data_IF_962595540123
#
_entry.id   IF_962595540123
#
_cell.length_a   1.000
_cell.length_b   1.000
_cell.length_c   1.000
_cell.angle_alpha   90.00
_cell.angle_beta   90.00
_cell.angle_gamma   90.00
#
_symmetry.space_group_name_H-M   'P 1'
#
loop_
_entity.id
_entity.type
_entity.pdbx_description
1 polymer ?
#
# COMPACT_ATOMS: atom_id res chain seq x y z
N UNK A 1 12.84 -17.99 15.83
CA UNK A 1 12.86 -17.28 16.89
C UNK A 1 11.87 -16.41 16.44
N UNK A 2 10.95 -16.42 17.95
CA UNK A 2 9.65 -16.04 17.81
C UNK A 2 10.36 -14.35 18.15
N UNK A 3 9.55 -13.01 17.07
CA UNK A 3 10.27 -11.90 17.63
C UNK A 3 10.20 -11.69 19.39
N UNK A 4 10.98 -11.00 20.32
CA UNK A 4 11.08 -10.89 21.15
C UNK A 4 9.38 -9.75 21.48
N UNK A 5 9.07 -9.61 22.64
CA UNK A 5 7.71 -9.01 22.95
C UNK A 5 8.26 -7.01 22.45
N UNK A 6 9.90 -6.08 22.43
CA UNK A 6 10.57 -5.40 22.19
C UNK A 6 10.34 -5.12 20.71
N UNK A 7 10.36 -6.40 19.91
CA UNK A 7 10.57 -6.35 18.24
C UNK A 7 9.27 -6.07 17.69
N UNK A 8 8.49 -6.76 18.35
CA UNK A 8 7.11 -6.52 18.13
C UNK A 8 6.61 -5.10 18.07
N UNK A 9 6.79 -4.47 19.41
CA UNK A 9 6.49 -3.00 19.70
C UNK A 9 7.03 -2.19 18.59
N UNK A 10 8.57 -2.14 18.26
CA UNK A 10 9.41 -1.35 17.55
C UNK A 10 8.75 -1.55 15.96
N UNK A 11 7.99 -2.75 15.04
CA UNK A 11 7.56 -2.89 14.39
C UNK A 11 6.26 -1.99 14.58
N UNK A 12 5.06 -2.56 15.32
CA UNK A 12 4.19 -1.64 15.00
C UNK A 12 4.77 0.00 15.15
N UNK A 13 5.74 0.34 16.36
CA UNK A 13 5.44 1.87 16.17
C UNK A 13 5.89 2.46 14.68
N UNK A 14 7.08 1.44 13.84
CA UNK A 14 6.87 1.91 12.71
C UNK A 14 6.18 2.11 12.00
N UNK A 15 5.25 0.92 11.91
CA UNK A 15 3.77 1.08 10.88
C UNK A 15 2.88 2.14 11.22
N UNK A 16 2.58 2.54 12.56
CA UNK A 16 2.11 3.65 12.86
C UNK A 16 2.70 5.08 12.07
N UNK A 17 4.14 5.47 12.32
CA UNK A 17 4.74 6.11 12.26
C UNK A 17 4.20 6.57 10.76
N UNK A 18 4.58 5.31 9.69
CA UNK A 18 4.64 5.55 8.44
C UNK A 18 2.70 5.61 8.01
N UNK A 19 2.36 5.27 8.55
CA UNK A 19 0.69 5.82 8.31
C UNK A 19 0.60 7.30 8.83
N UNK A 20 0.82 7.31 9.31
CA UNK A 20 0.51 9.29 9.95
C UNK A 20 1.22 9.87 8.99
N UNK A 21 2.12 9.53 8.17
CA UNK A 21 2.87 10.49 7.15
C UNK A 21 2.49 10.25 5.80
N UNK A 22 1.59 9.08 5.55
CA UNK A 22 0.95 8.58 4.87
C UNK A 22 1.97 8.56 3.23
N UNK A 23 2.85 7.56 4.35
CA UNK A 23 3.72 6.34 3.27
C UNK A 23 3.19 5.49 2.92
N UNK A 24 3.18 4.76 1.92
CA UNK A 24 2.97 3.66 1.08
C UNK A 24 3.57 2.32 1.61
N UNK A 25 3.42 1.23 1.66
CA UNK A 25 4.47 0.50 2.38
C UNK A 25 3.59 -1.11 2.41
N UNK A 26 4.12 -2.14 2.52
CA UNK A 26 3.60 -3.42 2.48
C UNK A 26 4.33 -4.39 3.59
N UNK A 27 3.34 -5.17 4.61
CA UNK A 27 3.75 -5.38 5.57
C UNK A 27 3.83 -6.81 5.11
N UNK A 28 5.00 -7.90 4.98
CA UNK A 28 4.52 -9.16 4.83
C UNK A 28 5.45 -9.52 6.45
N UNK A 29 3.94 -10.60 6.05
CA UNK A 29 4.11 -12.09 7.18
C UNK A 29 4.09 -13.59 6.71
N UNK A 30 5.32 -13.81 6.97
CA UNK A 30 5.47 -15.87 7.06
C UNK A 30 4.44 -16.22 7.89
N UNK A 31 3.32 -17.30 7.25
CA UNK A 31 2.40 -17.95 7.45
C UNK A 31 2.60 -19.54 7.34
N UNK A 32 3.18 -20.19 6.83
CA UNK A 32 4.19 -21.39 6.79
C UNK A 32 5.35 -21.96 6.56
N UNK A 33 6.16 -22.12 7.16
CA UNK A 33 7.23 -23.11 6.38
C UNK A 33 6.82 -24.66 6.77
N UNK A 34 8.26 -24.87 5.81
CA UNK A 34 8.08 -26.93 5.73
C UNK A 34 9.91 -27.23 5.44
N UNK A 35 10.22 -27.90 6.38
CA UNK A 35 11.35 -27.97 6.30
C UNK A 35 12.53 -26.57 7.28
N UNK A 36 13.89 -27.14 6.37
CA UNK A 36 14.97 -25.96 7.67
C UNK A 36 14.68 -24.57 6.71
N UNK A 37 14.21 -23.82 7.39
CA UNK A 37 13.68 -21.99 6.90
C UNK A 37 14.39 -21.18 7.65
N UNK A 38 14.76 -20.32 6.89
CA UNK A 38 15.82 -19.03 8.12
C UNK A 38 14.48 -17.69 9.06
N UNK A 39 13.80 -18.24 8.55
CA UNK A 39 12.54 -17.68 9.35
C UNK A 39 11.38 -18.62 10.00
N UNK A 40 10.33 -18.38 10.52
CA UNK A 40 9.61 -18.85 11.36
C UNK A 40 7.92 -18.42 10.93
N UNK A 41 7.07 -19.02 10.94
CA UNK A 41 5.78 -18.80 10.80
C UNK A 41 5.49 -17.45 11.90
N UNK A 42 5.04 -16.29 11.61
CA UNK A 42 4.36 -15.04 11.80
C UNK A 42 5.91 -14.11 12.43
N UNK A 43 6.82 -14.69 11.38
CA UNK A 43 7.89 -13.41 11.37
C UNK A 43 7.34 -12.52 10.34
N UNK A 44 7.60 -11.23 10.52
CA UNK A 44 6.83 -10.04 10.39
C UNK A 44 8.02 -9.43 9.28
N UNK A 45 7.76 -8.24 7.87
CA UNK A 45 8.56 -7.44 7.77
C UNK A 45 8.01 -6.69 7.16
N UNK A 46 8.02 -4.94 7.27
CA UNK A 46 7.62 -3.41 6.56
C UNK A 46 9.08 -3.58 5.52
N UNK A 47 8.08 -3.17 4.21
CA UNK A 47 8.75 -3.20 2.57
C UNK A 47 8.23 -1.69 2.68
N UNK A 48 9.30 -0.77 1.79
CA UNK A 48 9.36 0.46 0.93
C UNK A 48 8.22 0.11 -0.66
N UNK A 49 8.09 1.27 -1.27
CA UNK A 49 7.75 1.20 -2.70
C UNK A 49 8.72 0.05 -3.40
N UNK A 50 10.09 0.54 -3.12
CA UNK A 50 11.24 -0.29 -4.38
C UNK A 50 11.36 -1.60 -3.36
N UNK A 51 10.61 -2.40 -2.67
CA UNK A 51 10.87 -3.53 -2.02
C UNK A 51 11.39 -3.80 -1.23
N UNK A 52 12.26 -2.68 -0.34
CA UNK A 52 13.30 -2.95 0.59
C UNK A 52 12.70 -2.98 2.11
N UNK A 53 13.50 -4.17 3.07
CA UNK A 53 12.93 -4.00 4.05
C UNK A 53 13.59 -2.90 4.92
N UNK A 54 12.34 -2.23 5.66
CA UNK A 54 12.32 -1.37 6.34
C UNK A 54 12.48 -1.81 8.01
N UNK A 55 12.12 -2.65 8.09
CA UNK A 55 12.09 -3.38 9.33
C UNK A 55 11.71 -4.57 9.68
N UNK A 56 12.14 -5.65 10.46
CA UNK A 56 12.10 -6.95 10.85
C UNK A 56 12.83 -8.05 9.70
N UNK A 57 11.90 -8.73 9.83
CA UNK A 57 12.51 -10.63 9.06
C UNK A 57 11.56 -11.28 8.79
N UNK A 58 11.88 -11.74 7.13
CA UNK A 58 11.26 -12.58 6.32
C UNK A 58 11.85 -13.94 5.66
N UNK A 59 13.21 -13.96 6.39
CA UNK A 59 14.48 -14.60 5.75
C UNK A 59 15.21 -14.21 5.12
N UNK A 60 16.30 -14.94 4.35
CA UNK A 60 17.80 -14.64 3.68
C UNK A 60 17.35 -14.13 2.06
N UNK A 61 18.70 -14.08 1.83
CA UNK A 61 18.50 -13.31 0.00
C UNK A 61 17.21 -14.16 -0.98
N UNK A 62 17.21 -15.38 -1.26
CA UNK A 62 15.95 -15.69 -1.77
C UNK A 62 14.68 -15.36 -1.37
N UNK A 63 14.37 -15.23 0.12
CA UNK A 63 13.18 -14.71 0.20
C UNK A 63 13.09 -13.76 0.64
N UNK A 64 13.89 -12.53 -0.06
CA UNK A 64 14.22 -10.93 0.27
C UNK A 64 13.58 -10.80 -0.76
N UNK A 65 14.41 -11.01 -2.06
CA UNK A 65 13.99 -10.88 -3.70
C UNK A 65 12.28 -10.85 -3.91
N UNK A 66 12.06 -12.37 -3.40
CA UNK A 66 10.57 -12.94 -3.65
C UNK A 66 9.75 -11.71 -2.93
N UNK A 67 9.91 -11.57 -1.72
CA UNK A 67 8.93 -10.80 -1.14
C UNK A 67 8.72 -9.31 -1.24
N UNK A 68 10.04 -8.66 -1.73
CA UNK A 68 10.08 -7.65 -2.63
C UNK A 68 9.48 -7.49 -3.95
N UNK A 69 9.28 -7.94 -4.40
CA UNK A 69 9.22 -8.56 -5.84
C UNK A 69 7.43 -8.46 -5.32
N UNK A 70 6.58 -9.35 -4.33
CA UNK A 70 5.56 -8.86 -4.31
C UNK A 70 4.45 -7.76 -3.29
N UNK A 71 6.01 -7.25 -2.37
CA UNK A 71 5.16 -6.14 -2.29
C UNK A 71 4.92 -4.74 -2.87
N UNK A 72 6.19 -5.01 -3.87
CA UNK A 72 5.99 -3.71 -4.89
C UNK A 72 4.55 -3.59 -6.24
N UNK A 73 4.39 -4.66 -5.89
CA UNK A 73 3.06 -5.23 -6.94
C UNK A 73 2.28 -4.97 -6.01
N UNK A 74 1.78 -5.47 -4.61
CA UNK A 74 0.68 -5.56 -3.65
C UNK A 74 1.05 -3.86 -3.58
N UNK A 75 1.77 -2.99 -3.37
CA UNK A 75 2.11 -1.80 -3.04
C UNK A 75 1.13 -0.60 -4.52
N UNK A 76 1.76 -1.43 -5.85
CA UNK A 76 1.39 -0.81 -7.20
C UNK A 76 -0.64 -1.15 -7.89
N UNK A 77 -0.60 -2.60 -7.21
CA UNK A 77 -2.06 -2.98 -7.48
C UNK A 77 -2.65 -2.17 -6.54
N UNK A 78 -2.88 -2.38 -5.10
CA UNK A 78 -3.75 -2.16 -4.28
C UNK A 78 -4.19 -3.61 -3.57
N UNK A 79 -3.80 -4.72 -4.26
CA UNK A 79 -4.01 -6.32 -4.03
C UNK A 79 -3.08 -6.62 -2.81
N UNK A 80 -3.31 -7.59 -2.42
CA UNK A 80 -2.63 -8.44 -1.46
C UNK A 80 -1.75 -9.35 -2.42
N UNK A 81 -1.00 -10.39 -1.95
CA UNK A 81 0.39 -10.77 -2.92
C UNK A 81 0.07 -11.91 -2.01
N UNK A 82 0.07 -13.23 -2.55
CA UNK A 82 0.42 -14.74 -1.74
C UNK A 82 1.43 -15.47 -2.57
N UNK A 83 2.44 -15.37 -1.73
CA UNK A 83 3.57 -16.12 -2.69
C UNK A 83 4.00 -17.54 -2.08
N UNK A 84 4.71 -18.25 -2.60
CA UNK A 84 5.19 -19.95 -2.17
C UNK A 84 6.58 -19.96 -2.65
N UNK A 85 7.35 -19.70 -1.49
CA UNK A 85 8.70 -20.24 -1.86
C UNK A 85 9.23 -21.61 -1.87
N UNK A 86 9.21 -22.38 -3.52
CA UNK A 86 9.42 -23.63 -3.17
C UNK A 86 10.80 -23.97 -3.83
N UNK A 87 11.43 -25.54 -3.18
CA UNK A 87 12.57 -26.23 -3.89
C UNK A 87 12.11 -26.50 -5.46
N UNK A 88 13.01 -26.35 -6.27
CA UNK A 88 13.14 -26.40 -7.60
C UNK A 88 12.16 -27.69 -7.86
N UNK A 89 12.26 -29.25 -7.19
CA UNK A 89 12.35 -30.58 -7.13
C UNK A 89 11.09 -30.16 -6.36
N UNK A 90 10.58 -29.63 -5.65
CA UNK A 90 9.19 -29.81 -5.15
C UNK A 90 7.95 -28.67 -6.49
N UNK A 91 8.47 -27.69 -6.86
CA UNK A 91 7.41 -26.74 -8.07
C UNK A 91 7.41 -28.12 -9.42
N UNK A 92 8.70 -28.75 -9.98
CA UNK A 92 8.87 -29.77 -11.07
C UNK A 92 7.83 -31.06 -10.35
N UNK A 93 7.26 -31.37 -9.45
CA UNK A 93 7.04 -32.56 -8.79
C UNK A 93 5.49 -32.25 -8.64
N UNK A 94 4.93 -31.11 -8.44
CA UNK A 94 3.52 -30.47 -8.23
C UNK A 94 3.09 -29.85 -10.01
N UNK A 95 3.75 -30.01 -10.88
CA UNK A 95 3.55 -29.55 -12.33
C UNK A 95 3.49 -27.78 -12.00
N UNK A 96 4.37 -27.24 -11.38
CA UNK A 96 4.16 -25.46 -11.31
C UNK A 96 5.39 -25.21 -11.64
N UNK A 97 5.49 -23.97 -12.34
CA UNK A 97 6.31 -23.27 -12.92
C UNK A 97 6.82 -22.17 -12.09
N UNK A 98 7.77 -21.91 -11.69
CA UNK A 98 8.41 -20.57 -11.03
C UNK A 98 7.80 -19.19 -11.65
N UNK A 99 7.57 -18.50 -11.22
CA UNK A 99 7.11 -17.25 -11.51
C UNK A 99 5.02 -17.24 -11.84
N UNK A 100 4.96 -18.70 -11.58
CA UNK A 100 3.58 -19.00 -12.21
C UNK A 100 2.04 -18.33 -11.00
N UNK A 101 1.06 -18.03 -11.70
CA UNK A 101 0.31 -17.74 -10.46
C UNK A 101 -0.92 -18.96 -10.93
N UNK A 102 -1.19 -19.39 -9.50
CA UNK A 102 -2.09 -20.69 -9.62
C UNK A 102 -2.78 -20.39 -8.53
N UNK A 103 -4.29 -20.44 -8.61
CA UNK A 103 -5.58 -20.31 -7.51
C UNK A 103 -4.89 -19.26 -6.35
N UNK A 104 -4.45 -17.99 -6.67
CA UNK A 104 -4.45 -16.93 -6.26
C UNK A 104 -2.89 -17.26 -5.38
N UNK A 105 -2.05 -17.89 -5.45
CA UNK A 105 -0.68 -18.30 -5.21
C UNK A 105 0.08 -18.36 -6.43
N UNK A 106 1.39 -16.81 -6.12
CA UNK A 106 2.28 -17.15 -6.98
C UNK A 106 3.58 -18.05 -6.57
N UNK A 107 3.76 -18.84 -7.15
CA UNK A 107 4.75 -19.86 -6.94
C UNK A 107 6.61 -19.38 -7.34
N UNK A 108 7.18 -19.35 -6.15
CA UNK A 108 8.77 -18.79 -6.35
C UNK A 108 9.82 -19.97 -6.48
N UNK A 109 10.94 -19.51 -7.20
CA UNK A 109 11.81 -20.68 -6.33
C UNK A 109 12.67 -20.20 -5.56
N UNK A 110 12.43 -21.45 -4.68
CA UNK A 110 14.06 -21.05 -3.21
C UNK A 110 15.11 -21.51 -3.87
N UNK A 111 15.84 -20.78 -3.90
CA UNK A 111 17.54 -21.32 -4.27
C UNK A 111 18.40 -21.45 -2.97
N UNK A 112 17.72 -21.79 -2.02
CA UNK A 112 18.22 -21.55 -0.77
C UNK A 112 19.11 -23.44 -0.73
N UNK A 113 20.42 -23.66 -0.16
CA UNK A 113 20.71 -25.10 0.15
C UNK A 113 20.02 -25.62 1.18
N UNK A 114 18.96 -24.90 1.94
CA UNK A 114 18.46 -25.72 3.10
C UNK A 114 16.90 -26.03 2.70
N UNK A 115 16.66 -25.95 1.07
CA UNK A 115 15.40 -26.69 0.27
C UNK A 115 14.17 -26.50 0.82
N UNK A 116 13.56 -25.74 2.17
CA UNK A 116 12.74 -25.28 3.03
C UNK A 116 11.97 -24.53 1.87
N UNK A 117 10.47 -24.93 2.46
CA UNK A 117 9.51 -24.35 1.33
C UNK A 117 8.75 -23.13 2.70
N UNK A 118 8.33 -21.79 2.14
CA UNK A 118 7.94 -21.04 2.93
C UNK A 118 6.75 -20.12 1.87
N UNK A 119 5.64 -19.89 3.21
CA UNK A 119 4.69 -19.57 2.47
C UNK A 119 4.57 -18.12 2.96
N UNK A 120 4.32 -16.97 2.23
CA UNK A 120 4.13 -15.09 2.45
C UNK A 120 3.14 -14.91 2.09
N UNK A 121 2.09 -14.16 3.16
CA UNK A 121 1.44 -13.26 2.57
C UNK A 121 1.69 -11.83 2.81
N UNK A 122 1.64 -10.99 1.59
CA UNK A 122 1.99 -9.19 1.41
C UNK A 122 0.83 -8.57 1.05
N UNK A 123 0.62 -7.93 2.30
CA UNK A 123 -0.62 -6.96 2.23
C UNK A 123 -0.34 -5.32 2.08
N UNK A 124 -0.83 -4.80 1.37
CA UNK A 124 -0.51 -3.27 1.28
C UNK A 124 -1.16 -2.54 2.33
N UNK A 125 -0.49 -1.29 2.44
CA UNK A 125 -0.85 -0.40 3.37
C UNK A 125 -0.84 0.82 2.87
N UNK A 126 -1.94 1.68 1.89
CA UNK A 126 -1.60 2.66 1.38
C UNK A 126 -2.50 4.09 2.26
N UNK A 127 -2.10 5.07 1.72
CA UNK A 127 -2.41 6.09 2.57
C UNK A 127 -4.44 6.56 1.94
N UNK A 128 -5.18 6.90 2.92
CA UNK A 128 -6.45 6.90 2.46
C UNK A 128 -6.54 7.81 1.41
N UNK A 129 -7.50 7.22 0.22
CA UNK A 129 -7.34 8.09 -1.05
C UNK A 129 -8.09 9.75 -0.73
N UNK A 130 -7.53 10.92 -1.26
CA UNK A 130 -7.72 12.14 -1.02
C UNK A 130 -8.79 12.67 -2.05
N UNK A 131 -9.77 13.06 -1.06
CA UNK A 131 -11.15 13.81 -2.02
C UNK A 131 -11.10 15.12 -1.80
N UNK A 132 -11.02 16.05 -2.63
CA UNK A 132 -11.08 17.43 -2.92
C UNK A 132 -12.43 17.96 -3.49
N UNK A 133 -13.34 18.53 -2.46
CA UNK A 133 -14.08 18.92 -2.68
C UNK A 133 -14.65 20.36 -2.88
N UNK A 134 -14.57 21.07 -4.34
CA UNK A 134 -14.92 22.63 -4.55
C UNK A 134 -16.28 22.64 -4.57
N UNK A 135 -16.82 24.03 -3.36
CA UNK A 135 -17.95 24.29 -2.92
C UNK A 135 -18.11 24.26 -1.61
N UNK A 136 -19.23 25.32 -1.51
CA UNK A 136 -19.37 25.45 0.31
C UNK A 136 -21.17 24.93 0.80
N UNK A 137 -21.74 24.80 -0.77
CA UNK A 137 -23.21 24.44 -0.40
C UNK A 137 -23.56 23.27 0.09
N UNK A 138 -25.06 22.89 0.24
CA UNK A 138 -25.25 21.62 1.07
C UNK A 138 -25.18 20.58 0.26
N UNK A 139 -24.82 20.59 -0.81
CA UNK A 139 -24.37 18.93 -1.81
C UNK A 139 -22.51 19.10 -1.41
N UNK A 140 -22.02 20.16 -1.24
CA UNK A 140 -20.97 19.90 -0.95
C UNK A 140 -20.41 19.84 0.61
N UNK A 141 -21.00 19.89 1.40
CA UNK A 141 -21.13 19.58 2.96
C UNK A 141 -21.77 18.08 3.13
N UNK A 142 -22.95 17.78 2.25
CA UNK A 142 -23.40 16.04 2.30
C UNK A 142 -22.28 15.02 1.96
N UNK A 143 -21.68 15.85 0.71
CA UNK A 143 -20.37 14.97 0.22
C UNK A 143 -19.48 14.65 1.28
N UNK A 144 -19.16 15.74 2.06
CA UNK A 144 -17.46 15.77 2.87
C UNK A 144 -18.29 14.62 3.83
N UNK A 145 -19.43 14.90 5.07
CA UNK A 145 -19.51 13.88 5.78
C UNK A 145 -19.58 13.00 5.11
N UNK A 146 -20.20 12.36 3.95
CA UNK A 146 -20.45 10.91 3.42
C UNK A 146 -19.02 10.43 3.12
N UNK A 147 -18.47 11.23 2.98
CA UNK A 147 -16.86 10.52 2.18
C UNK A 147 -15.98 10.43 3.77
N UNK A 148 -16.36 10.81 4.52
CA UNK A 148 -15.12 10.75 5.29
C UNK A 148 -15.86 9.20 6.09
N UNK A 149 -16.98 9.03 6.38
CA UNK A 149 -17.36 7.72 6.17
C UNK A 149 -17.24 6.27 5.27
N UNK A 150 -16.71 6.73 4.49
CA UNK A 150 -16.00 6.02 2.98
C UNK A 150 -14.16 5.85 3.70
N UNK A 151 -13.54 6.53 4.29
CA UNK A 151 -12.37 6.18 4.64
C UNK A 151 -11.72 7.17 3.52
N UNK A 152 -12.12 8.12 3.13
CA UNK A 152 -11.68 9.58 2.00
C UNK A 152 -10.99 10.28 3.29
N UNK A 153 -9.53 10.83 2.66
CA UNK A 153 -9.55 12.10 3.95
C UNK A 153 -9.76 13.24 2.64
N UNK A 154 -10.71 14.07 3.74
CA UNK A 154 -11.51 14.86 2.38
C UNK A 154 -10.71 17.02 2.77
N UNK A 155 -10.51 16.88 1.66
CA UNK A 155 -9.93 18.83 1.76
C UNK A 155 -11.26 19.44 0.95
N UNK A 156 -12.08 20.18 1.89
CA UNK A 156 -13.02 21.01 1.15
C UNK A 156 -12.38 22.91 0.67
N UNK A 157 -12.77 22.65 -0.23
CA UNK A 157 -12.53 24.10 -0.46
C UNK A 157 -13.53 25.55 -1.13
N UNK A 158 -13.26 27.02 -0.38
CA UNK A 158 -14.63 27.50 -0.79
C UNK A 158 -14.39 28.16 -2.14
N UNK A 159 -15.20 27.83 -3.00
CA UNK A 159 -15.03 29.33 -4.34
C UNK A 159 -15.35 30.26 -3.67
N UNK A 160 -14.27 30.92 -3.24
CA UNK A 160 -14.24 32.58 -2.91
C UNK A 160 -14.07 33.78 -3.86
N UNK A 161 -14.59 34.99 -3.94
CA UNK A 161 -14.91 35.51 -4.75
C UNK A 161 -12.96 36.18 -4.48
N UNK A 162 -12.17 36.59 -5.38
CA UNK A 162 -11.26 37.41 -5.80
C UNK A 162 -10.19 37.83 -5.15
N UNK A 163 -10.24 37.29 -3.59
CA UNK A 163 -9.13 37.49 -2.92
C UNK A 163 -7.81 36.34 -2.95
N UNK A 164 -8.66 34.96 -2.91
CA UNK A 164 -7.96 33.76 -3.02
C UNK A 164 -7.96 32.81 -4.33
N UNK A 165 -7.52 33.60 -5.54
CA UNK A 165 -7.32 33.29 -6.50
C UNK A 165 -5.88 33.17 -6.75
N UNK A 166 -4.70 33.25 -5.64
CA UNK A 166 -3.74 32.96 -5.75
C UNK A 166 -3.45 31.86 -4.82
N UNK A 167 -4.21 30.92 -4.08
CA UNK A 167 -4.07 29.80 -3.50
C UNK A 167 -4.62 28.74 -4.23
N UNK A 168 -5.84 28.92 -5.08
CA UNK A 168 -6.07 27.71 -6.47
C UNK A 168 -4.91 27.84 -7.26
N UNK A 169 -4.32 29.08 -7.59
CA UNK A 169 -3.68 29.28 -8.61
C UNK A 169 -2.31 28.19 -8.40
N UNK A 170 -1.87 28.36 -7.06
CA UNK A 170 -0.84 27.40 -6.58
C UNK A 170 -1.20 26.24 -6.48
N UNK A 171 -1.88 25.45 -7.01
CA UNK A 171 -2.43 24.34 -7.11
C UNK A 171 -2.46 23.35 -5.80
N UNK A 172 -3.09 24.22 -4.53
CA UNK A 172 -2.89 23.56 -3.00
C UNK A 172 -4.12 22.38 -3.01
N UNK A 173 -3.52 21.45 -2.82
CA UNK A 173 -4.23 19.76 -2.71
C UNK A 173 -4.66 19.13 -3.89
N UNK A 174 -4.64 19.90 -4.90
CA UNK A 174 -4.93 18.99 -6.42
C UNK A 174 -3.72 18.25 -6.82
N UNK A 175 -2.31 18.26 -5.92
CA UNK A 175 -1.64 17.07 -6.85
C UNK A 175 -1.42 15.94 -6.29
N UNK A 176 -1.90 15.88 -5.14
CA UNK A 176 -2.13 14.62 -4.25
C UNK A 176 -3.61 14.34 -4.40
N UNK A 177 -4.36 14.71 -5.10
CA UNK A 177 -6.27 14.50 -4.60
C UNK A 177 -6.13 13.28 -5.69
N UNK A 178 -6.71 12.37 -5.65
CA UNK A 178 -7.30 10.83 -5.78
C UNK A 178 -8.41 11.27 -6.66
N UNK A 179 -9.22 12.04 -6.33
CA UNK A 179 -10.96 12.71 -6.56
C UNK A 179 -10.89 14.37 -6.18
N UNK A 180 -11.15 14.97 -7.42
CA UNK A 180 -11.33 16.38 -7.19
C UNK A 180 -13.62 16.30 -7.68
N UNK A 181 -14.30 16.50 -6.80
CA UNK A 181 -15.41 16.92 -7.12
C UNK A 181 -15.82 18.77 -7.44
N UNK A 182 -16.32 18.71 -8.40
CA UNK A 182 -17.34 20.63 -8.52
C UNK A 182 -18.58 20.46 -7.67
N UNK A 183 -18.60 20.95 -6.90
CA UNK A 183 -20.09 21.49 -6.62
C UNK A 183 -20.24 22.55 -6.01
N UNK A 184 -19.95 23.49 -6.77
CA UNK A 184 -19.71 25.20 -6.65
C UNK A 184 -21.25 25.94 -6.91
N UNK A 185 -22.16 24.75 -7.37
CA UNK A 185 -23.10 25.49 -7.99
C UNK A 185 -23.78 26.62 -8.87
N UNK A 186 -22.14 26.47 -9.90
CA UNK A 186 -22.16 27.52 -11.21
C UNK A 186 -21.47 28.63 -10.79
N UNK A 187 -20.75 28.54 -9.67
CA UNK A 187 -20.26 29.72 -9.07
C UNK A 187 -18.41 29.26 -9.27
N UNK A 188 -17.55 29.41 -10.04
CA UNK A 188 -16.33 29.09 -10.20
C UNK A 188 -16.11 27.47 -10.56
N UNK A 189 -16.62 27.21 -11.15
CA UNK A 189 -16.94 25.68 -11.72
C UNK A 189 -15.72 25.64 -12.95
N UNK A 190 -15.31 26.53 -13.74
CA UNK A 190 -14.48 26.66 -14.49
C UNK A 190 -13.10 26.82 -14.37
N UNK A 191 -12.74 27.32 -12.67
CA UNK A 191 -11.79 27.68 -12.08
C UNK A 191 -11.40 26.63 -11.47
N UNK A 192 -12.41 25.89 -10.61
CA UNK A 192 -11.77 24.63 -10.36
C UNK A 192 -11.41 23.53 -11.14
N UNK A 193 -12.19 23.30 -12.50
CA UNK A 193 -12.10 22.33 -13.24
C UNK A 193 -10.47 22.18 -13.48
N UNK A 194 -10.39 23.99 -14.11
CA UNK A 194 -8.86 24.24 -14.30
C UNK A 194 -8.09 24.06 -13.67
N UNK A 195 -8.01 23.99 -12.44
CA UNK A 195 -6.83 23.70 -11.19
C UNK A 195 -7.02 22.29 -11.16
N UNK A 196 -7.77 21.85 -11.12
CA UNK A 196 -7.98 20.25 -11.05
C UNK A 196 -7.22 19.61 -12.15
N UNK A 197 -6.79 20.17 -13.22
CA UNK A 197 -6.48 19.58 -14.83
C UNK A 197 -5.23 20.06 -14.94
N UNK A 198 -4.90 20.92 -14.32
CA UNK A 198 -3.38 21.38 -14.05
C UNK A 198 -2.48 20.97 -13.41
N UNK A 199 -3.26 20.60 -12.43
CA UNK A 199 -2.18 19.77 -10.72
C UNK A 199 -1.86 18.41 -10.90
#
# INVERSE_FOLDING_TARGET
>A
MTLSLSAHTKLETEMQSLKSKGVPFAMATVVRTVDATSAKPGSKALLDLDGNILMGWVGGGCARGAVGKAAREAIKTGEPQFISLRPQELLKSEGVVAGELRDGVRFTRNGCPSKGTMDVFVEPVLPLPEMVICGTGLVAMALSELATRFDFKVSAHAATNQTEKSDMAQGFGFKTANFVVVATQGQGDSDALRAAVSG
#
